data_IF_448399046734
#
_entry.id   IF_448399046734
#
_cell.length_a   1.000
_cell.length_b   1.000
_cell.length_c   1.000
_cell.angle_alpha   90.00
_cell.angle_beta   90.00
_cell.angle_gamma   90.00
#
_symmetry.space_group_name_H-M   'P 1'
#
loop_
_entity.id
_entity.type
_entity.pdbx_description
1 polymer ?
#
# COMPACT_ATOMS: atom_id res chain seq x y z
N UNK A 1 -3.95 12.40 2.18
CA UNK A 1 -2.69 13.33 2.30
C UNK A 1 -2.00 13.34 2.90
N UNK A 2 -0.81 13.15 2.92
CA UNK A 2 0.69 12.96 3.99
C UNK A 2 0.89 14.72 4.39
N UNK A 3 0.84 14.40 5.52
CA UNK A 3 0.95 16.06 6.17
C UNK A 3 2.38 16.39 6.06
N UNK A 4 2.56 17.50 5.11
CA UNK A 4 3.56 17.82 5.57
C UNK A 4 3.92 17.97 6.26
N UNK A 5 5.52 17.73 6.33
CA UNK A 5 6.28 17.49 7.79
C UNK A 5 6.60 19.72 8.20
N UNK A 6 5.63 19.48 9.51
CA UNK A 6 5.57 20.89 9.89
C UNK A 6 6.78 21.72 10.46
N UNK A 7 7.23 22.51 10.50
CA UNK A 7 8.74 23.24 10.99
C UNK A 7 8.94 23.12 12.20
N UNK A 8 7.81 22.30 13.06
CA UNK A 8 7.91 22.06 14.33
C UNK A 8 8.76 20.49 13.86
N UNK A 9 8.91 19.85 12.93
CA UNK A 9 9.51 18.63 12.99
C UNK A 9 10.88 18.75 12.74
N UNK A 10 11.32 19.89 12.03
CA UNK A 10 12.71 20.43 11.97
C UNK A 10 13.30 20.93 13.09
N UNK A 11 12.30 21.24 13.21
CA UNK A 11 13.07 22.39 15.12
C UNK A 11 13.44 20.89 16.28
N UNK A 12 12.86 20.34 16.23
CA UNK A 12 13.03 18.76 17.20
C UNK A 12 14.25 18.36 16.42
N UNK A 13 14.21 17.59 15.47
CA UNK A 13 15.65 17.15 14.62
C UNK A 13 16.38 17.93 14.94
N UNK A 14 16.53 19.29 14.98
CA UNK A 14 17.90 20.26 14.84
C UNK A 14 18.24 19.62 16.24
N UNK A 15 17.30 20.06 17.38
CA UNK A 15 17.81 19.68 18.63
C UNK A 15 17.98 18.35 19.18
N UNK A 16 18.04 17.57 18.69
CA UNK A 16 18.51 16.18 18.30
C UNK A 16 19.43 15.52 17.85
N UNK A 17 20.10 16.47 16.50
CA UNK A 17 20.97 16.33 15.86
C UNK A 17 22.27 17.83 16.78
N UNK A 18 21.68 18.41 17.66
CA UNK A 18 22.85 19.20 18.46
C UNK A 18 22.92 18.66 19.74
N UNK A 19 22.29 18.04 20.28
CA UNK A 19 22.79 17.20 21.24
C UNK A 19 23.57 15.76 21.17
N UNK A 20 23.18 15.14 19.66
CA UNK A 20 23.98 14.56 19.29
C UNK A 20 25.46 14.53 19.20
N UNK A 21 25.61 15.88 18.48
CA UNK A 21 27.02 16.68 18.11
C UNK A 21 28.28 16.82 19.41
N UNK A 22 27.02 17.25 20.50
CA UNK A 22 27.42 17.80 21.94
C UNK A 22 28.16 16.29 22.74
N UNK A 23 27.45 15.34 22.40
CA UNK A 23 27.65 14.37 22.67
C UNK A 23 29.03 13.73 22.27
N UNK A 24 29.29 14.19 20.93
CA UNK A 24 30.40 13.18 19.99
C UNK A 24 31.75 13.91 20.76
N UNK A 25 31.53 15.43 20.83
CA UNK A 25 32.42 16.50 20.96
C UNK A 25 32.70 16.01 22.82
N UNK A 26 32.25 15.42 23.61
CA UNK A 26 32.58 15.44 25.09
C UNK A 26 33.36 13.71 24.79
N UNK A 27 32.71 12.88 23.47
CA UNK A 27 33.55 11.72 23.67
C UNK A 27 35.08 11.62 23.28
N UNK A 28 35.18 12.37 22.03
CA UNK A 28 36.40 12.78 21.44
C UNK A 28 37.31 13.54 22.87
N UNK A 29 36.83 14.40 23.02
CA UNK A 29 37.34 15.38 24.29
C UNK A 29 37.92 14.30 25.32
N UNK A 30 37.05 13.47 25.72
CA UNK A 30 37.62 12.58 26.91
C UNK A 30 38.73 11.18 26.44
N UNK A 31 38.77 11.04 25.09
CA UNK A 31 39.58 10.21 24.50
C UNK A 31 41.42 10.89 24.10
N UNK A 32 40.90 12.47 23.99
CA UNK A 32 42.29 12.82 23.36
C UNK A 32 42.85 13.49 24.39
N UNK A 33 42.03 13.80 25.53
CA UNK A 33 42.66 15.05 26.34
C UNK A 33 42.38 15.79 26.25
N UNK A 34 41.91 16.81 25.27
CA UNK A 34 41.55 18.11 24.56
C UNK A 34 40.54 18.37 23.86
N UNK A 35 40.12 19.51 24.00
CA UNK A 35 39.01 19.80 23.15
C UNK A 35 39.38 20.73 21.80
N UNK A 36 39.36 20.14 20.68
CA UNK A 36 39.58 20.82 19.33
C UNK A 36 38.96 22.07 19.34
N UNK A 37 39.35 23.11 18.94
CA UNK A 37 38.59 24.69 19.20
C UNK A 37 38.10 24.45 17.77
N UNK A 38 38.24 23.73 16.82
CA UNK A 38 37.86 23.62 15.06
C UNK A 38 36.23 22.36 15.42
N UNK A 39 36.54 21.78 16.32
CA UNK A 39 34.92 21.07 16.28
C UNK A 39 34.33 21.70 17.40
N UNK A 40 34.52 22.46 18.29
CA UNK A 40 33.99 23.56 18.70
C UNK A 40 33.16 24.82 17.75
N UNK A 41 33.83 25.43 17.12
CA UNK A 41 33.42 26.51 15.93
C UNK A 41 32.30 25.73 14.96
N UNK A 42 32.55 24.27 14.60
CA UNK A 42 31.48 23.69 14.32
C UNK A 42 29.94 23.11 14.72
N UNK A 43 29.87 23.76 16.54
CA UNK A 43 28.30 23.25 16.82
C UNK A 43 27.93 24.05 16.06
N UNK A 44 27.75 25.36 15.37
CA UNK A 44 26.78 26.71 15.37
C UNK A 44 26.33 25.78 13.76
N UNK A 45 27.29 25.83 12.82
CA UNK A 45 27.20 25.46 11.24
C UNK A 45 26.79 24.33 10.88
N UNK A 46 27.31 23.25 11.54
CA UNK A 46 27.34 21.57 11.21
C UNK A 46 25.84 21.19 11.64
N UNK A 47 24.91 21.35 12.49
CA UNK A 47 23.61 21.32 12.43
C UNK A 47 22.67 21.84 11.61
N UNK A 48 22.81 23.13 11.49
CA UNK A 48 22.44 23.75 10.57
C UNK A 48 22.10 23.22 8.70
N UNK A 49 23.58 22.95 8.65
CA UNK A 49 23.98 22.55 7.24
C UNK A 49 23.46 21.00 7.45
N UNK A 50 23.04 20.26 8.49
CA UNK A 50 22.84 19.07 8.53
C UNK A 50 21.13 19.05 8.38
N UNK A 51 20.09 20.10 8.68
CA UNK A 51 18.96 20.25 8.74
C UNK A 51 18.81 20.93 7.30
N UNK A 52 19.51 21.48 6.70
CA UNK A 52 19.15 22.27 5.80
C UNK A 52 19.75 21.00 4.70
N UNK A 53 20.43 20.58 4.65
CA UNK A 53 20.82 19.00 3.40
C UNK A 53 19.14 18.36 3.67
N UNK A 54 19.23 17.49 5.03
CA UNK A 54 17.61 16.51 5.02
C UNK A 54 16.71 17.40 5.08
N UNK A 55 16.15 18.95 4.52
CA UNK A 55 15.08 19.46 4.06
C UNK A 55 15.44 19.86 2.47
N UNK A 56 16.59 19.91 2.17
CA UNK A 56 17.06 19.31 0.35
C UNK A 56 16.70 18.31 0.39
N UNK A 57 17.25 17.53 0.46
CA UNK A 57 16.45 15.97 0.21
C UNK A 57 15.19 15.61 0.16
N UNK A 58 14.47 16.12 1.31
CA UNK A 58 12.85 15.70 1.18
C UNK A 58 12.39 16.77 0.09
N UNK A 59 13.04 17.66 -0.43
CA UNK A 59 12.88 18.31 -1.24
C UNK A 59 12.68 18.43 -2.49
N UNK A 60 13.82 17.44 -2.81
CA UNK A 60 14.19 17.43 -4.29
C UNK A 60 14.09 15.62 -4.35
N UNK A 61 14.02 14.53 -3.33
CA UNK A 61 14.13 13.63 -3.77
C UNK A 61 12.48 13.52 -3.68
N UNK A 62 11.34 13.76 -2.67
CA UNK A 62 9.91 13.17 -2.72
C UNK A 62 9.45 13.22 -3.86
N UNK A 63 9.43 14.33 -5.06
CA UNK A 63 9.36 14.57 -6.64
C UNK A 63 9.77 13.70 -7.39
N UNK A 64 11.08 13.01 -6.86
CA UNK A 64 11.53 12.26 -7.92
C UNK A 64 11.25 10.90 -7.16
N UNK A 65 11.40 10.24 -6.12
CA UNK A 65 10.62 8.95 -5.56
C UNK A 65 8.97 8.92 -5.43
N UNK A 66 8.12 9.75 -6.21
CA UNK A 66 6.73 10.15 -6.25
C UNK A 66 6.75 9.78 -8.15
N UNK A 67 7.56 10.39 -8.48
CA UNK A 67 7.53 9.72 -9.84
C UNK A 67 8.46 8.44 -10.23
N UNK A 68 8.73 7.91 -9.30
CA UNK A 68 9.26 6.77 -9.85
C UNK A 68 8.25 5.84 -9.17
N UNK A 69 7.33 6.03 -7.73
CA UNK A 69 6.69 4.80 -7.25
C UNK A 69 5.74 5.41 -7.88
N UNK A 70 4.73 6.11 -7.99
CA UNK A 70 3.55 6.36 -8.26
C UNK A 70 2.68 5.78 -9.65
N UNK A 71 3.36 5.62 -10.78
CA UNK A 71 3.07 5.47 -12.03
C UNK A 71 1.97 4.21 -11.95
N UNK A 72 2.58 3.10 -11.13
CA UNK A 72 2.03 1.43 -11.26
C UNK A 72 0.79 1.43 -10.15
N UNK A 73 1.04 2.14 -9.00
CA UNK A 73 0.57 1.83 -7.80
C UNK A 73 -1.16 2.73 -7.73
N UNK A 74 -1.27 3.73 -8.21
CA UNK A 74 -2.66 4.16 -8.62
C UNK A 74 -3.64 3.36 -9.54
N UNK A 75 -2.79 3.15 -10.69
CA UNK A 75 -3.98 2.56 -11.90
C UNK A 75 -4.72 1.53 -11.04
N UNK A 76 -3.59 0.21 -10.79
CA UNK A 76 -3.66 -1.07 -10.14
C UNK A 76 -5.39 -0.62 -8.82
N UNK A 77 -5.30 0.37 -8.24
CA UNK A 77 -5.71 0.22 -7.25
C UNK A 77 -7.40 0.71 -7.38
N UNK A 78 -6.82 1.83 -8.60
CA UNK A 78 -8.42 2.35 -9.26
C UNK A 78 -8.76 1.29 -9.75
N UNK A 79 -8.54 0.72 -10.84
CA UNK A 79 -9.08 -0.99 -11.74
C UNK A 79 -9.31 -1.82 -10.78
N UNK A 80 -8.88 -2.17 -9.52
CA UNK A 80 -9.15 -3.12 -8.63
C UNK A 80 -10.41 -2.47 -8.06
N UNK A 81 -10.43 -1.23 -7.76
CA UNK A 81 -11.79 -0.45 -6.98
C UNK A 81 -12.91 -0.74 -7.86
N UNK A 82 -12.57 -0.10 -9.36
CA UNK A 82 -13.80 -0.25 -10.22
C UNK A 82 -14.18 -1.83 -10.07
N UNK A 83 -13.60 -2.86 -10.48
CA UNK A 83 -13.95 -4.38 -10.38
C UNK A 83 -14.79 -4.39 -9.32
N UNK A 84 -14.47 -4.13 -7.85
CA UNK A 84 -14.87 -4.38 -6.67
C UNK A 84 -16.33 -3.76 -6.61
N UNK A 85 -16.49 -2.71 -7.50
CA UNK A 85 -18.11 -2.07 -7.22
C UNK A 85 -19.15 -3.01 -8.31
N UNK A 86 -18.37 -3.40 -9.85
CA UNK A 86 -19.42 -3.82 -10.56
C UNK A 86 -19.45 -5.18 -9.79
N UNK A 87 -18.37 -5.41 -9.87
CA UNK A 87 -19.05 -7.05 -8.79
C UNK A 87 -20.28 -6.80 -7.27
N UNK A 88 -20.05 -6.24 -6.79
CA UNK A 88 -20.82 -5.75 -5.43
C UNK A 88 -22.38 -5.32 -6.21
N UNK A 89 -22.32 -4.73 -7.39
CA UNK A 89 -23.85 -4.17 -7.79
C UNK A 89 -24.50 -5.87 -8.76
N UNK A 90 -23.43 -6.35 -9.23
CA UNK A 90 -23.85 -7.52 -9.92
C UNK A 90 -24.65 -8.80 -9.01
N UNK A 91 -23.75 -8.83 -7.71
CA UNK A 91 -23.78 -9.79 -5.84
C UNK A 91 -25.41 -9.11 -6.11
N UNK A 92 -25.74 -7.53 -5.81
CA UNK A 92 -26.59 -7.08 -5.21
C UNK A 92 -28.11 -7.41 -6.34
N UNK A 93 -27.44 -7.62 -7.48
CA UNK A 93 -28.66 -7.63 -8.58
C UNK A 93 -29.04 -8.63 -8.87
N UNK A 94 -28.18 -9.63 -8.57
CA UNK A 94 -28.41 -11.68 -8.64
C UNK A 94 -28.61 -12.31 -7.78
N UNK A 95 -28.07 -11.76 -6.47
CA UNK A 95 -28.78 -12.41 -5.21
C UNK A 95 -29.28 -11.21 -3.96
N UNK A 96 -30.45 -12.15 -3.82
CA UNK A 96 -30.76 -11.25 -2.96
C UNK A 96 -30.72 -11.38 -1.49
N UNK A 97 -29.98 -11.05 -1.53
CA UNK A 97 -28.63 -10.64 0.06
C UNK A 97 -29.51 -9.27 1.23
N UNK A 98 -29.81 -9.31 2.41
CA UNK A 98 -29.27 -8.48 3.27
C UNK A 98 -28.44 -7.43 3.27
N UNK A 99 -28.57 -6.58 3.78
CA UNK A 99 -27.21 -5.56 4.53
C UNK A 99 -26.74 -6.20 5.13
N UNK A 100 -27.20 -7.40 6.33
CA UNK A 100 -26.37 -8.10 7.17
C UNK A 100 -25.45 -9.18 6.44
N UNK A 101 -25.91 -9.60 5.31
CA UNK A 101 -25.06 -10.68 4.33
C UNK A 101 -24.19 -9.95 3.68
N UNK A 102 -24.16 -8.64 3.39
CA UNK A 102 -23.11 -7.93 2.59
C UNK A 102 -22.24 -7.68 3.20
N UNK A 103 -22.31 -6.96 4.78
CA UNK A 103 -22.05 -6.79 5.98
C UNK A 103 -20.64 -7.85 6.13
N UNK A 104 -21.05 -9.55 6.51
CA UNK A 104 -20.71 -10.52 7.07
C UNK A 104 -19.77 -10.84 5.88
N UNK A 105 -20.37 -10.67 4.26
CA UNK A 105 -18.91 -10.89 3.48
C UNK A 105 -17.96 -10.20 3.22
N UNK A 106 -18.42 -8.83 3.50
CA UNK A 106 -16.96 -7.73 3.49
C UNK A 106 -16.04 -8.41 4.33
N UNK A 107 -16.91 -8.44 5.63
CA UNK A 107 -16.23 -9.29 7.18
C UNK A 107 -14.91 -10.39 6.96
N UNK A 108 -16.01 -11.55 6.01
CA UNK A 108 -15.19 -12.30 5.51
C UNK A 108 -14.05 -12.53 5.09
N UNK A 109 -12.64 -12.61 5.92
CA UNK A 109 -11.68 -12.88 4.85
C UNK A 109 -11.49 -13.87 4.04
N UNK A 110 -11.73 -14.89 4.21
CA UNK A 110 -11.88 -16.24 3.66
C UNK A 110 -12.70 -15.40 1.77
N UNK A 111 -13.85 -14.87 1.78
CA UNK A 111 -14.13 -14.13 1.11
C UNK A 111 -13.17 -13.59 0.49
N UNK A 112 -12.78 -12.69 0.94
CA UNK A 112 -12.11 -11.14 0.49
C UNK A 112 -11.03 -11.82 -0.28
N UNK A 113 -10.21 -12.72 0.17
CA UNK A 113 -9.44 -13.42 -0.28
C UNK A 113 -9.17 -14.19 -2.05
N UNK A 114 -10.56 -14.80 -1.54
CA UNK A 114 -10.91 -15.67 -2.87
C UNK A 114 -11.37 -14.67 -4.47
N UNK A 115 -12.27 -12.96 -3.51
CA UNK A 115 -12.36 -11.94 -4.67
C UNK A 115 -10.97 -11.57 -4.96
N UNK A 116 -9.78 -11.35 -4.36
CA UNK A 116 -9.23 -10.89 -4.48
C UNK A 116 -7.88 -11.71 -5.93
N UNK A 117 -8.11 -13.28 -5.52
CA UNK A 117 -7.94 -14.30 -6.42
C UNK A 117 -8.46 -14.29 -7.95
N UNK A 118 -9.90 -14.14 -8.07
CA UNK A 118 -10.55 -13.80 -9.06
C UNK A 118 -10.70 -12.59 -10.04
N UNK A 119 -9.58 -11.38 -9.92
CA UNK A 119 -8.99 -10.53 -10.35
C UNK A 119 -7.92 -10.66 -10.37
N UNK A 120 -7.07 -11.50 -10.14
CA UNK A 120 -5.82 -12.26 -10.09
C UNK A 120 -5.87 -12.78 -11.50
N UNK A 121 -6.94 -13.87 -11.67
CA UNK A 121 -7.50 -14.74 -12.63
C UNK A 121 -7.74 -13.78 -13.82
N UNK A 122 -8.32 -12.89 -13.92
CA UNK A 122 -9.13 -11.76 -14.58
C UNK A 122 -7.97 -11.21 -15.37
N UNK A 123 -6.79 -10.76 -14.46
CA UNK A 123 -5.97 -9.97 -15.39
C UNK A 123 -4.48 -11.02 -15.29
N UNK A 124 -4.26 -11.77 -15.14
CA UNK A 124 -2.79 -12.51 -15.18
C UNK A 124 -3.60 -13.85 -16.02
N UNK A 125 -4.65 -14.34 -16.04
CA UNK A 125 -4.98 -15.43 -16.62
C UNK A 125 -4.89 -16.25 -14.93
N UNK A 126 -5.34 -18.34 -15.97
CA UNK A 126 -5.35 -19.17 -15.05
C UNK A 126 -4.32 -19.58 -14.77
N UNK A 127 -4.18 -20.16 -13.42
CA UNK A 127 -2.87 -20.89 -13.33
C UNK A 127 -3.04 -22.20 -12.28
N UNK A 128 -1.97 -23.28 -12.36
CA UNK A 128 -2.71 -24.50 -11.90
C UNK A 128 -2.98 -24.27 -10.41
N UNK A 129 -2.90 -23.53 -9.52
CA UNK A 129 -2.60 -22.96 -8.26
C UNK A 129 -3.58 -21.90 -7.99
N UNK A 130 -4.53 -21.20 -9.13
CA UNK A 130 -5.40 -20.08 -9.22
C UNK A 130 -6.18 -20.31 -10.41
N UNK A 131 -7.00 -21.16 -9.96
CA UNK A 131 -8.21 -21.15 -11.56
C UNK A 131 -10.08 -21.49 -10.66
N UNK A 132 -10.86 -20.97 -11.70
CA UNK A 132 -11.91 -20.69 -11.49
C UNK A 132 -12.40 -22.13 -11.38
N UNK A 133 -11.92 -23.68 -10.48
CA UNK A 133 -12.81 -25.16 -10.34
C UNK A 133 -12.31 -25.02 -8.88
N UNK A 134 -11.38 -24.27 -7.84
CA UNK A 134 -10.46 -24.05 -6.90
C UNK A 134 -11.42 -22.99 -6.28
N UNK A 135 -11.80 -21.98 -7.32
CA UNK A 135 -12.62 -20.77 -6.31
C UNK A 135 -14.09 -21.62 -6.19
N UNK A 136 -14.50 -22.57 -6.98
CA UNK A 136 -15.76 -23.14 -7.24
C UNK A 136 -15.85 -23.69 -5.46
N UNK A 137 -14.91 -24.53 -5.51
CA UNK A 137 -14.67 -25.93 -4.51
C UNK A 137 -14.56 -25.00 -3.19
N UNK A 138 -14.25 -23.48 -2.91
CA UNK A 138 -13.65 -23.15 -1.81
C UNK A 138 -14.88 -22.93 -0.60
N UNK A 139 -16.08 -22.42 -1.03
CA UNK A 139 -17.40 -22.09 -0.21
C UNK A 139 -18.28 -23.74 -0.21
N UNK A 140 -19.02 -23.77 0.94
CA UNK A 140 -20.14 -24.50 0.77
C UNK A 140 -21.15 -24.64 0.25
N UNK A 141 -21.50 -25.58 -0.99
CA UNK A 141 -22.67 -25.01 -1.61
C UNK A 141 -23.77 -24.49 -0.89
N UNK A 142 -24.35 -24.36 0.15
CA UNK A 142 -25.21 -24.05 0.97
C UNK A 142 -24.83 -22.80 1.51
N UNK A 143 -24.02 -22.23 1.59
CA UNK A 143 -23.34 -20.95 1.77
C UNK A 143 -23.57 -19.62 1.17
N UNK A 144 -23.87 -18.52 1.40
CA UNK A 144 -23.95 -17.20 1.18
C UNK A 144 -23.13 -16.92 0.35
N UNK A 145 -21.87 -17.25 0.90
CA UNK A 145 -20.36 -17.20 0.24
C UNK A 145 -20.08 -17.34 -1.13
N UNK A 146 -20.57 -19.07 -1.21
CA UNK A 146 -20.82 -19.72 -2.18
C UNK A 146 -21.92 -18.89 -3.19
N UNK A 147 -22.92 -18.91 -3.07
CA UNK A 147 -23.83 -18.22 -3.85
C UNK A 147 -23.38 -16.58 -4.51
N UNK A 148 -22.68 -15.95 -3.94
CA UNK A 148 -22.49 -14.41 -4.29
C UNK A 148 -20.59 -15.03 -5.05
N UNK A 149 -19.96 -16.23 -4.32
CA UNK A 149 -19.05 -16.57 -5.33
C UNK A 149 -18.83 -17.03 -6.84
N UNK A 150 -20.63 -17.55 -6.71
CA UNK A 150 -20.96 -18.54 -8.09
C UNK A 150 -21.40 -16.68 -9.13
N UNK A 151 -21.80 -15.64 -8.23
CA UNK A 151 -22.15 -14.51 -9.31
C UNK A 151 -20.81 -14.43 -9.74
N UNK A 152 -20.07 -13.89 -8.95
CA UNK A 152 -18.25 -13.31 -9.14
C UNK A 152 -17.97 -14.26 -9.93
N UNK A 153 -17.61 -15.24 -9.85
CA UNK A 153 -17.14 -16.30 -11.22
C UNK A 153 -17.78 -15.83 -12.77
N UNK A 154 -19.43 -16.35 -12.74
CA UNK A 154 -19.64 -15.83 -13.59
C UNK A 154 -19.46 -14.66 -14.34
N UNK A 155 -19.38 -13.20 -13.75
CA UNK A 155 -19.29 -11.88 -14.09
C UNK A 155 -17.82 -12.12 -14.87
N UNK A 156 -16.68 -12.87 -13.85
CA UNK A 156 -15.34 -12.60 -14.41
C UNK A 156 -15.24 -13.25 -15.58
N UNK A 157 -15.97 -14.15 -15.66
CA UNK A 157 -15.82 -15.04 -16.93
C UNK A 157 -16.10 -14.14 -18.09
N UNK A 158 -17.69 -13.45 -17.83
CA UNK A 158 -17.78 -12.42 -19.13
C UNK A 158 -16.94 -11.46 -19.04
N UNK A 159 -16.20 -10.56 -18.45
CA UNK A 159 -15.39 -9.88 -18.77
C UNK A 159 -14.32 -10.28 -19.71
N UNK A 160 -14.06 -11.09 -19.16
CA UNK A 160 -12.64 -11.83 -19.53
C UNK A 160 -12.82 -11.91 -21.23
N UNK A 161 -14.30 -12.66 -21.72
CA UNK A 161 -14.58 -13.22 -22.69
C UNK A 161 -15.08 -11.85 -23.49
N UNK A 162 -15.35 -10.86 -23.19
CA UNK A 162 -15.73 -9.39 -23.58
C UNK A 162 -14.54 -8.87 -24.09
N UNK A 163 -13.04 -8.57 -23.21
CA UNK A 163 -12.18 -8.35 -23.38
C UNK A 163 -11.26 -9.25 -24.42
N UNK A 164 -11.91 -10.22 -25.22
CA UNK A 164 -11.05 -10.73 -26.35
C UNK A 164 -10.11 -12.25 -25.54
N UNK A 165 -10.53 -12.39 -24.66
CA UNK A 165 -9.35 -13.29 -23.69
C UNK A 165 -10.49 -14.66 -23.64
N UNK A 166 -10.04 -15.48 -24.77
CA UNK A 166 -11.15 -16.47 -25.18
C UNK A 166 -10.89 -17.61 -24.14
N UNK A 167 -11.99 -18.29 -23.27
CA UNK A 167 -12.19 -19.17 -22.68
C UNK A 167 -11.87 -20.22 -23.13
N UNK A 168 -11.08 -21.02 -23.51
CA UNK A 168 -10.99 -22.46 -23.83
C UNK A 168 -11.48 -23.28 -22.41
N UNK A 169 -12.33 -24.35 -22.52
CA UNK A 169 -13.18 -24.51 -21.37
C UNK A 169 -11.82 -25.99 -20.90
#
# INVERSE_FOLDING_TARGET
MKRKKGLKYYAKFYVFVLVAYVIYIVIIGARNGEFDATMLGSMVYLPIMFVGLVWLFDSLLEPFFKRIGRGKQTGVQEQYREFFTTLTNEVNTQCEFSIEDFRRLRENERFQKALQQSYKVMTEGETPDMNFTLLDKKFKKDSREYEAMQVVIKEVKKMMTNDGKDYQK
#
